data_IF_947380543504
#
_entry.id   IF_947380543504
#
_cell.length_a   1.000
_cell.length_b   1.000
_cell.length_c   1.000
_cell.angle_alpha   90.00
_cell.angle_beta   90.00
_cell.angle_gamma   90.00
#
_symmetry.space_group_name_H-M   'P 1'
#
loop_
_entity.id
_entity.type
_entity.pdbx_description
1 polymer ?
#
# COMPACT_ATOMS: atom_id res chain seq x y z
N UNK A 1 -55.31 29.29 15.96
CA UNK A 1 -54.86 27.95 15.20
C UNK A 1 -53.43 28.51 14.26
N UNK A 2 -53.05 29.70 14.57
CA UNK A 2 -52.08 30.29 14.08
C UNK A 2 -49.98 30.16 14.36
N UNK A 3 -50.51 29.67 16.07
CA UNK A 3 -49.74 30.08 17.05
C UNK A 3 -49.23 28.49 17.24
N UNK A 4 -49.75 27.56 16.60
CA UNK A 4 -49.42 26.18 16.92
C UNK A 4 -48.52 25.57 15.96
N UNK A 5 -48.07 26.32 14.77
CA UNK A 5 -47.37 25.85 13.74
C UNK A 5 -45.93 26.25 14.07
N UNK A 6 -45.70 27.69 14.84
CA UNK A 6 -44.17 28.11 14.64
C UNK A 6 -43.73 27.30 15.94
N UNK A 7 -44.30 26.49 16.84
CA UNK A 7 -43.43 25.50 17.92
C UNK A 7 -42.45 24.35 17.24
N UNK A 8 -43.86 24.04 16.39
CA UNK A 8 -43.30 22.94 15.43
C UNK A 8 -41.81 22.66 14.72
N UNK A 9 -41.66 24.15 14.11
CA UNK A 9 -40.92 24.42 13.67
C UNK A 9 -39.34 24.54 13.93
N UNK A 10 -39.23 25.33 14.97
CA UNK A 10 -37.86 25.47 16.43
C UNK A 10 -37.98 24.16 16.98
N UNK A 11 -38.65 22.69 16.89
CA UNK A 11 -37.87 21.97 17.62
C UNK A 11 -36.83 21.41 15.95
N UNK A 12 -37.48 21.58 14.81
CA UNK A 12 -36.29 21.15 14.11
C UNK A 12 -34.72 21.50 13.62
N UNK A 13 -35.15 22.84 14.09
CA UNK A 13 -33.68 23.42 14.16
C UNK A 13 -32.59 22.79 15.22
N UNK A 14 -32.72 22.00 16.41
CA UNK A 14 -31.82 21.82 17.35
C UNK A 14 -31.18 20.40 17.15
N UNK A 15 -32.42 19.50 15.78
CA UNK A 15 -31.39 18.31 15.33
C UNK A 15 -29.91 18.66 14.52
N UNK A 16 -29.74 19.87 14.09
CA UNK A 16 -28.60 20.11 13.47
C UNK A 16 -27.41 20.55 14.25
N UNK A 17 -26.64 19.15 14.56
CA UNK A 17 -25.54 19.06 15.51
C UNK A 17 -24.54 20.37 15.07
N UNK A 18 -24.69 21.01 15.94
CA UNK A 18 -23.25 22.11 15.74
C UNK A 18 -21.97 21.65 15.56
N UNK A 19 -21.31 21.31 13.89
CA UNK A 19 -20.03 20.80 13.71
C UNK A 19 -19.28 21.99 15.03
N UNK A 20 -18.31 21.58 15.11
CA UNK A 20 -17.39 22.63 16.30
C UNK A 20 -16.31 22.67 15.16
N UNK A 21 -15.66 23.91 15.80
CA UNK A 21 -15.27 25.20 14.47
C UNK A 21 -13.45 24.40 13.63
N UNK A 22 -13.59 24.46 12.65
CA UNK A 22 -12.40 24.24 11.76
C UNK A 22 -11.40 24.38 12.54
N UNK A 23 -10.79 23.38 12.76
CA UNK A 23 -9.37 23.04 13.13
C UNK A 23 -9.00 22.71 11.48
N UNK A 24 -8.27 24.23 10.38
CA UNK A 24 -7.64 24.05 9.40
C UNK A 24 -6.11 23.54 9.97
N UNK A 25 -5.98 22.14 9.71
CA UNK A 25 -4.84 21.26 10.08
C UNK A 25 -4.57 21.15 8.29
N UNK A 26 -3.65 21.74 7.77
CA UNK A 26 -2.60 21.29 6.26
C UNK A 26 -3.26 19.83 6.02
N UNK A 27 -3.58 19.85 5.16
CA UNK A 27 -3.81 18.83 3.87
C UNK A 27 -2.68 17.70 3.30
N UNK A 28 -1.52 17.29 4.33
CA UNK A 28 -1.07 16.49 3.75
C UNK A 28 -2.14 14.81 4.97
N UNK A 29 -2.90 14.89 3.39
CA UNK A 29 -4.01 13.61 3.58
C UNK A 29 -2.91 12.27 4.10
N UNK A 30 -2.13 11.70 5.07
CA UNK A 30 -1.58 10.82 5.18
C UNK A 30 -2.82 10.32 6.23
N UNK A 31 -3.16 8.77 6.44
CA UNK A 31 -4.33 8.32 7.45
C UNK A 31 -3.27 8.13 8.51
N UNK A 32 -3.04 8.99 9.74
CA UNK A 32 -3.07 9.03 10.98
C UNK A 32 -3.73 7.80 11.67
N UNK A 33 -3.57 6.94 12.56
CA UNK A 33 -4.53 5.96 13.12
C UNK A 33 -5.47 6.83 14.13
N UNK A 34 -6.68 6.59 13.87
CA UNK A 34 -7.61 6.98 14.79
C UNK A 34 -7.69 7.19 16.06
N UNK A 35 -7.34 8.20 16.90
CA UNK A 35 -7.67 7.61 18.33
C UNK A 35 -8.01 6.59 18.72
N UNK A 36 -9.56 6.01 18.33
CA UNK A 36 -9.73 4.87 18.53
C UNK A 36 -8.87 3.47 18.19
N UNK A 37 -8.72 3.38 17.23
CA UNK A 37 -7.12 2.67 16.44
C UNK A 37 -5.95 2.62 17.20
N UNK A 38 -5.34 3.41 17.56
CA UNK A 38 -4.66 3.62 18.40
C UNK A 38 -4.71 3.20 20.13
N UNK A 39 -6.07 3.35 20.18
CA UNK A 39 -6.18 2.89 21.75
C UNK A 39 -6.01 1.32 21.86
N UNK A 40 -7.09 1.05 20.57
CA UNK A 40 -7.11 -0.88 19.89
C UNK A 40 -5.32 -1.41 19.62
N UNK A 41 -4.89 -0.34 18.93
CA UNK A 41 -2.89 -1.03 19.15
C UNK A 41 -2.10 -1.12 20.09
N UNK A 42 -2.92 -0.16 21.35
CA UNK A 42 -2.49 -0.39 22.74
C UNK A 42 -2.35 -0.95 23.97
N UNK A 43 -3.64 -1.69 23.73
CA UNK A 43 -4.38 -2.89 23.90
C UNK A 43 -4.34 -4.17 23.49
N UNK A 44 -3.41 -4.14 22.47
CA UNK A 44 -3.14 -5.53 21.61
C UNK A 44 -4.44 -6.31 21.18
N UNK A 45 -5.25 -5.01 20.85
CA UNK A 45 -6.65 -5.98 20.52
C UNK A 45 -6.37 -5.72 18.78
N UNK A 46 -5.40 -4.62 18.10
CA UNK A 46 -5.03 -4.82 16.75
C UNK A 46 -3.41 -4.55 16.74
N UNK A 47 -2.81 -5.52 15.76
CA UNK A 47 -1.61 -5.76 15.00
C UNK A 47 -0.84 -4.06 14.67
N UNK A 48 0.10 -3.59 15.65
CA UNK A 48 0.35 -2.63 14.77
C UNK A 48 1.75 -2.82 13.78
N UNK A 49 0.82 -2.77 12.21
CA UNK A 49 1.21 -2.60 11.44
C UNK A 49 2.67 -2.47 11.39
N UNK A 50 2.62 -0.71 12.19
CA UNK A 50 3.86 -0.27 12.14
C UNK A 50 5.25 -0.79 12.70
N UNK A 51 5.25 -2.30 13.38
CA UNK A 51 6.22 -2.92 13.97
C UNK A 51 6.56 -4.20 13.41
N UNK A 52 5.70 -4.73 12.03
CA UNK A 52 5.70 -5.96 10.98
C UNK A 52 6.77 -5.26 10.36
N UNK A 53 7.56 -6.57 10.14
CA UNK A 53 8.76 -6.16 9.36
C UNK A 53 8.30 -6.53 7.73
N UNK A 54 8.70 -5.86 6.99
CA UNK A 54 8.18 -6.42 5.60
C UNK A 54 8.57 -6.99 4.83
N UNK A 55 9.87 -7.28 5.41
CA UNK A 55 10.70 -8.97 4.84
C UNK A 55 9.58 -9.90 4.10
N UNK A 56 9.96 -10.53 3.14
CA UNK A 56 8.90 -11.65 3.32
C UNK A 56 8.72 -12.01 1.53
N UNK A 57 7.80 -12.76 1.10
CA UNK A 57 7.55 -12.85 -0.37
C UNK A 57 6.51 -12.87 -0.04
N UNK A 58 5.54 -11.85 -1.12
CA UNK A 58 3.68 -11.91 -1.40
C UNK A 58 3.72 -12.07 -2.55
N UNK A 59 2.52 -12.85 -2.77
CA UNK A 59 2.30 -13.45 -4.27
C UNK A 59 0.58 -13.39 -3.81
N UNK A 60 0.51 -12.76 -5.29
CA UNK A 60 -1.11 -13.33 -5.89
C UNK A 60 -0.95 -13.90 -7.07
N UNK A 61 -2.47 -14.90 -6.86
CA UNK A 61 -2.72 -15.49 -8.06
C UNK A 61 -3.81 -15.43 -8.89
N UNK A 62 -4.03 -15.49 -9.65
CA UNK A 62 -5.18 -15.45 -10.86
C UNK A 62 -5.41 -15.74 -12.18
N UNK A 63 -6.07 -15.87 -12.83
CA UNK A 63 -6.53 -16.21 -14.15
C UNK A 63 -5.00 -16.30 -15.11
N UNK A 64 -4.67 -14.56 -15.38
CA UNK A 64 -3.65 -14.43 -15.82
C UNK A 64 -2.19 -14.83 -15.75
N UNK A 65 -2.11 -15.41 -14.02
CA UNK A 65 -0.77 -15.78 -13.96
C UNK A 65 -0.64 -15.40 -12.20
N UNK A 66 0.83 -14.78 -12.00
CA UNK A 66 0.63 -15.16 -10.80
C UNK A 66 1.57 -13.11 -10.46
N UNK A 67 1.18 -12.53 -9.59
CA UNK A 67 2.10 -11.28 -9.33
C UNK A 67 2.61 -11.60 -8.26
N UNK A 68 4.56 -11.20 -7.89
CA UNK A 68 4.95 -11.25 -7.00
C UNK A 68 5.44 -10.09 -6.51
N UNK A 69 6.05 -9.71 -5.38
CA UNK A 69 6.68 -8.63 -4.42
C UNK A 69 7.78 -9.80 -3.47
N UNK A 70 8.58 -9.36 -3.52
CA UNK A 70 9.52 -9.93 -2.53
C UNK A 70 10.17 -8.62 -2.22
N UNK A 71 10.36 -8.98 -1.01
CA UNK A 71 11.21 -7.59 -0.13
C UNK A 71 12.51 -8.16 0.75
N UNK A 72 13.56 -7.74 0.75
CA UNK A 72 14.86 -8.92 1.00
C UNK A 72 15.56 -7.42 1.95
N UNK A 73 16.94 -7.98 3.38
CA UNK A 73 17.26 -6.82 3.22
C UNK A 73 18.58 -6.99 2.48
N UNK A 74 19.32 -5.76 2.27
CA UNK A 74 20.81 -5.96 1.92
C UNK A 74 21.70 -5.74 3.00
N UNK A 75 23.15 -5.83 2.75
CA UNK A 75 24.75 -6.18 3.52
C UNK A 75 24.60 -4.61 4.46
N UNK A 76 24.24 -3.09 3.56
CA UNK A 76 24.32 -2.17 4.39
C UNK A 76 22.87 -2.27 5.25
N UNK A 77 21.82 -2.70 5.66
CA UNK A 77 20.68 -2.73 6.26
C UNK A 77 19.39 -1.85 5.61
N UNK A 78 19.73 -1.68 4.09
CA UNK A 78 18.47 -0.72 3.28
C UNK A 78 17.92 -2.41 3.15
N UNK A 79 16.38 -2.32 2.73
CA UNK A 79 15.56 -3.36 2.12
C UNK A 79 15.92 -2.77 0.23
N UNK A 80 15.70 -3.73 -0.29
CA UNK A 80 15.69 -4.15 -1.75
C UNK A 80 14.44 -4.79 -2.06
N UNK A 81 14.17 -4.25 -3.14
CA UNK A 81 12.72 -5.08 -3.63
C UNK A 81 12.30 -5.74 -5.18
N UNK A 82 11.87 -6.97 -5.41
CA UNK A 82 11.67 -6.93 -6.86
C UNK A 82 9.72 -7.77 -7.04
N UNK A 83 9.29 -6.78 -8.30
CA UNK A 83 7.88 -7.00 -8.21
C UNK A 83 7.98 -7.45 -9.62
N UNK A 84 6.35 -8.29 -9.88
CA UNK A 84 5.80 -8.77 -11.01
C UNK A 84 4.76 -8.77 -11.04
N UNK A 85 4.18 -7.86 -12.03
CA UNK A 85 2.15 -8.42 -11.93
C UNK A 85 2.25 -8.80 -13.48
N UNK A 86 1.30 -9.20 -13.78
CA UNK A 86 1.25 -10.33 -14.89
C UNK A 86 -0.75 -10.00 -15.38
N UNK A 87 -1.00 -9.38 -16.33
CA UNK A 87 -2.10 -8.85 -16.55
C UNK A 87 -2.77 -9.56 -17.87
N UNK A 88 -1.41 -10.53 -18.64
CA UNK A 88 -1.47 -11.46 -19.66
C UNK A 88 -0.46 -11.98 -20.06
N UNK A 89 -0.73 -12.61 -21.28
CA UNK A 89 0.41 -13.23 -22.04
C UNK A 89 1.65 -12.28 -22.45
N UNK A 90 1.18 -11.16 -23.01
CA UNK A 90 2.20 -10.15 -23.48
C UNK A 90 2.07 -9.00 -22.84
N UNK A 91 1.21 -8.68 -21.90
CA UNK A 91 0.89 -7.69 -20.49
C UNK A 91 1.46 -7.92 -19.01
N UNK A 92 2.35 -7.41 -19.17
CA UNK A 92 2.97 -7.39 -17.39
C UNK A 92 3.56 -6.28 -17.68
N UNK A 93 3.85 -5.98 -15.96
CA UNK A 93 4.58 -4.97 -15.04
C UNK A 93 5.66 -6.06 -14.68
N UNK A 94 6.94 -4.92 -14.50
CA UNK A 94 8.26 -6.30 -13.53
C UNK A 94 9.23 -4.62 -13.52
N UNK A 95 9.75 -4.61 -12.14
CA UNK A 95 10.73 -3.77 -11.56
C UNK A 95 11.42 -4.37 -10.30
N UNK A 96 13.00 -3.37 -10.09
CA UNK A 96 13.60 -3.68 -8.91
C UNK A 96 13.99 -2.21 -8.46
N UNK A 97 14.38 -2.09 -7.13
CA UNK A 97 14.77 -1.00 -6.48
C UNK A 97 14.83 -1.14 -4.84
N UNK A 98 14.89 -0.32 -4.17
CA UNK A 98 15.18 0.13 -2.86
C UNK A 98 13.45 0.55 -1.98
N UNK A 99 13.44 -0.44 -1.06
CA UNK A 99 12.31 -0.37 -0.28
C UNK A 99 12.34 0.56 0.92
N UNK A 100 11.58 1.38 1.62
CA UNK A 100 11.76 2.31 2.55
C UNK A 100 10.64 2.06 3.11
N UNK A 101 10.66 1.88 4.39
CA UNK A 101 9.94 2.08 5.63
C UNK A 101 9.01 3.34 6.07
N UNK A 102 7.56 3.90 6.08
CA UNK A 102 7.41 4.98 6.86
C UNK A 102 5.63 4.36 7.45
N UNK A 103 5.91 3.95 8.58
CA UNK A 103 4.63 3.60 9.37
C UNK A 103 3.98 2.15 8.68
N UNK A 104 3.07 2.52 8.32
CA UNK A 104 1.75 1.75 7.46
C UNK A 104 2.40 1.96 6.17
N UNK A 105 3.30 2.76 5.44
CA UNK A 105 3.60 2.52 4.00
C UNK A 105 5.01 2.05 3.75
N UNK A 106 4.78 1.80 2.20
CA UNK A 106 6.18 1.21 1.81
C UNK A 106 6.14 2.27 0.67
N UNK A 107 7.79 2.39 0.95
CA UNK A 107 8.02 3.75 -0.46
C UNK A 107 9.12 2.75 -1.29
N UNK A 108 8.61 2.43 -2.39
CA UNK A 108 9.41 1.61 -3.38
C UNK A 108 9.67 2.81 -4.32
N UNK A 109 11.12 2.51 -4.57
CA UNK A 109 11.82 3.45 -5.72
C UNK A 109 12.34 2.97 -6.46
N UNK A 110 11.74 2.84 -7.84
CA UNK A 110 12.21 1.75 -8.94
C UNK A 110 13.66 2.44 -10.04
N UNK A 111 14.83 1.07 -10.05
CA UNK A 111 15.77 1.74 -10.38
C UNK A 111 16.25 1.88 -11.88
N UNK A 112 15.37 1.21 -12.42
CA UNK A 112 15.20 1.13 -14.26
C UNK A 112 14.52 2.66 -14.27
N UNK A 113 13.37 3.09 -13.64
CA UNK A 113 12.66 4.00 -14.55
C UNK A 113 12.86 5.26 -13.49
N UNK A 114 12.99 6.50 -14.43
CA UNK A 114 13.91 7.71 -13.85
C UNK A 114 12.34 8.90 -12.90
N UNK A 115 12.91 8.16 -11.55
CA UNK A 115 12.07 8.64 -10.64
C UNK A 115 10.89 8.34 -10.65
N UNK A 116 10.27 6.61 -10.65
CA UNK A 116 9.21 6.29 -10.11
C UNK A 116 9.54 5.64 -8.73
N UNK A 117 8.51 6.62 -8.33
CA UNK A 117 8.31 6.12 -6.81
C UNK A 117 6.97 5.61 -6.58
N UNK A 118 6.58 4.75 -5.83
CA UNK A 118 4.88 4.20 -5.26
C UNK A 118 4.76 4.27 -3.90
N UNK A 119 4.13 5.01 -3.66
CA UNK A 119 3.77 4.65 -1.88
C UNK A 119 2.81 3.38 -1.87
N UNK A 120 3.43 2.41 -1.25
CA UNK A 120 2.06 1.45 -0.84
C UNK A 120 1.69 1.15 0.28
N UNK A 121 0.40 0.90 0.67
CA UNK A 121 0.05 0.54 1.69
C UNK A 121 0.82 -0.43 2.08
N UNK A 122 0.88 -0.84 3.68
CA UNK A 122 1.51 -2.26 3.85
C UNK A 122 0.60 -2.51 5.45
N UNK A 123 0.28 -3.55 5.48
CA UNK A 123 -0.91 -3.97 6.89
C UNK A 123 0.12 -4.67 7.48
N UNK A 124 0.58 -5.03 7.08
CA UNK A 124 1.67 -6.33 7.85
C UNK A 124 1.73 -7.57 7.06
N UNK A 125 0.44 -8.35 6.66
CA UNK A 125 0.04 -9.18 5.72
C UNK A 125 -0.31 -9.12 3.94
N UNK A 126 -0.19 -7.77 4.04
CA UNK A 126 -0.82 -7.21 2.29
C UNK A 126 0.15 -6.08 2.50
N UNK A 127 0.73 -6.32 0.49
CA UNK A 127 1.22 -4.81 0.10
C UNK A 127 0.27 -4.11 -1.03
N UNK A 128 -0.38 -3.38 -0.99
CA UNK A 128 -1.20 -2.94 -1.91
C UNK A 128 -1.03 -1.88 -2.42
N UNK A 129 -0.27 -1.28 -3.49
CA UNK A 129 -0.65 -0.39 -4.79
C UNK A 129 -1.50 0.68 -4.78
N UNK A 130 -1.47 2.11 -4.80
CA UNK A 130 -2.29 2.90 -4.73
C UNK A 130 -3.45 2.60 -6.01
N UNK A 131 -4.36 3.26 -6.35
CA UNK A 131 -5.47 3.06 -7.73
C UNK A 131 -4.83 4.29 -8.71
N UNK A 132 -3.86 5.09 -7.86
CA UNK A 132 -3.25 6.06 -9.17
C UNK A 132 -1.66 5.63 -8.89
N UNK A 133 -1.28 6.06 -9.87
CA UNK A 133 0.39 6.13 -10.29
C UNK A 133 1.34 7.05 -10.86
N UNK A 134 2.16 7.45 -10.99
CA UNK A 134 2.63 8.67 -11.67
C UNK A 134 3.37 8.06 -12.77
N UNK A 135 2.62 8.79 -13.45
CA UNK A 135 3.41 8.17 -15.24
C UNK A 135 4.73 7.78 -15.63
N UNK A 136 5.74 8.46 -14.85
CA UNK A 136 7.02 7.81 -14.91
C UNK A 136 7.66 6.30 -14.44
N UNK A 137 6.04 5.63 -13.65
CA UNK A 137 6.11 3.75 -14.08
C UNK A 137 5.58 3.45 -15.10
N UNK A 138 4.74 4.41 -16.10
CA UNK A 138 4.50 3.70 -17.08
C UNK A 138 5.60 2.50 -17.87
N UNK A 139 6.75 3.27 -17.63
CA UNK A 139 8.08 2.45 -18.19
C UNK A 139 8.59 0.91 -17.88
N UNK A 140 7.67 0.85 -16.58
CA UNK A 140 7.95 -0.29 -16.14
C UNK A 140 6.95 -1.84 -16.81
N UNK A 141 6.10 -1.25 -17.57
CA UNK A 141 5.05 -1.94 -18.34
C UNK A 141 4.85 -2.10 -19.69
N UNK A 142 4.51 -3.12 -20.11
CA UNK A 142 4.47 -3.65 -21.37
C UNK A 142 3.44 -3.63 -21.86
N UNK A 143 3.24 -3.53 -23.23
CA UNK A 143 1.60 -3.26 -23.48
C UNK A 143 0.46 -2.46 -23.01
N UNK A 144 -0.30 -3.10 -22.28
CA UNK A 144 -1.39 -1.87 -21.34
C UNK A 144 -1.32 -2.78 -20.02
N UNK A 145 -0.51 -3.30 -19.39
CA UNK A 145 -0.28 -3.25 -17.81
C UNK A 145 -0.05 -1.84 -17.34
N UNK A 146 -0.47 -2.11 -16.29
CA UNK A 146 -0.37 -0.77 -15.10
C UNK A 146 -0.17 -1.82 -13.25
N UNK A 147 0.55 -0.70 -12.55
CA UNK A 147 0.72 -1.17 -11.03
C UNK A 147 -0.45 -0.41 -10.42
N UNK A 148 -1.40 0.45 -10.99
CA UNK A 148 -2.76 0.78 -10.15
C UNK A 148 -3.39 -0.33 -9.69
N UNK A 149 -3.62 0.04 -8.31
CA UNK A 149 -4.66 -0.82 -7.48
C UNK A 149 -3.75 -2.58 -7.22
N UNK A 150 -2.66 -2.89 -8.07
CA UNK A 150 -2.18 -4.31 -8.07
C UNK A 150 -1.97 -4.19 -6.41
N UNK A 151 -2.71 -5.79 -5.56
CA UNK A 151 -2.05 -6.16 -4.14
C UNK A 151 -1.59 -7.26 -4.22
N UNK A 152 -0.18 -7.49 -3.36
CA UNK A 152 0.44 -8.72 -3.16
C UNK A 152 0.42 -9.15 -1.89
N UNK A 153 -1.08 -9.98 -1.10
CA UNK A 153 -0.72 -10.61 0.51
C UNK A 153 0.58 -11.74 0.42
N UNK A 154 0.82 -11.58 1.73
CA UNK A 154 2.27 -12.63 2.06
C UNK A 154 1.79 -13.91 1.99
N UNK A 155 2.58 -14.27 1.47
CA UNK A 155 2.97 -16.16 1.64
C UNK A 155 4.00 -16.28 2.41
N UNK A 156 4.93 -15.73 2.62
CA UNK A 156 6.24 -16.07 3.64
C UNK A 156 7.14 -14.57 4.15
N UNK A 157 7.36 -14.75 5.84
CA UNK A 157 7.76 -13.53 6.57
C UNK A 157 9.01 -13.53 6.43
N UNK A 158 9.70 -14.45 5.66
CA UNK A 158 11.18 -14.54 5.95
C UNK A 158 12.07 -14.08 4.92
N UNK A 159 13.35 -14.05 4.96
CA UNK A 159 13.98 -13.52 3.86
C UNK A 159 14.34 -14.82 2.59
N UNK A 160 14.60 -15.83 3.60
CA UNK A 160 15.18 -16.85 2.48
C UNK A 160 13.72 -17.36 1.50
N UNK A 161 12.96 -17.23 1.34
CA UNK A 161 11.53 -17.16 0.19
C UNK A 161 11.42 -15.69 -0.20
N UNK A 162 11.53 -15.17 0.24
CA UNK A 162 12.10 -13.86 -1.14
C UNK A 162 13.26 -13.46 -2.15
N UNK A 163 14.47 -14.23 -1.50
CA UNK A 163 15.84 -14.51 -2.33
C UNK A 163 15.25 -15.35 -3.08
N UNK A 164 14.62 -16.21 -2.52
CA UNK A 164 14.52 -17.87 -3.77
C UNK A 164 13.62 -17.34 -4.50
N UNK A 165 12.38 -16.32 -4.89
CA UNK A 165 12.01 -15.81 -5.33
C UNK A 165 12.14 -15.80 -6.66
N UNK A 166 11.59 -15.89 -7.92
CA UNK A 166 11.71 -16.19 -9.46
C UNK A 166 10.33 -15.72 -10.19
N UNK A 167 10.85 -14.83 -11.24
CA UNK A 167 10.03 -14.33 -11.65
C UNK A 167 9.33 -14.97 -12.99
N UNK A 168 9.02 -14.68 -13.96
CA UNK A 168 8.35 -15.56 -15.08
C UNK A 168 9.32 -15.59 -16.05
N UNK A 169 10.14 -15.49 -15.87
CA UNK A 169 11.42 -15.96 -17.02
C UNK A 169 12.91 -16.57 -16.63
N UNK A 170 12.19 -16.93 -14.78
CA UNK A 170 12.78 -17.75 -14.24
C UNK A 170 14.21 -16.74 -13.00
N UNK A 171 14.64 -15.91 -13.53
CA UNK A 171 15.60 -14.48 -13.36
C UNK A 171 15.00 -14.21 -11.47
N UNK A 172 16.22 -14.33 -10.84
CA UNK A 172 16.07 -13.68 -9.57
C UNK A 172 15.11 -12.59 -9.04
N UNK A 173 13.90 -12.29 -8.97
CA UNK A 173 13.18 -11.43 -8.48
C UNK A 173 13.66 -10.35 -7.70
N UNK A 174 14.63 -10.65 -6.20
CA UNK A 174 15.19 -10.53 -5.22
C UNK A 174 16.64 -10.65 -5.16
N UNK A 175 17.15 -11.14 -6.14
CA UNK A 175 18.79 -11.74 -6.11
C UNK A 175 19.54 -10.46 -6.25
N UNK A 176 20.85 -11.05 -5.92
CA UNK A 176 21.95 -10.10 -5.51
C UNK A 176 22.31 -9.48 -6.98
N UNK A 177 22.51 -8.17 -6.92
CA UNK A 177 23.11 -7.91 -8.49
C UNK A 177 24.47 -8.75 -8.28
#
# INVERSE_FOLDING_TARGET
MRRTSLILLLLLAACQRTGGPDQAEDRTNVPSASGLERAAIASGVIADAGKISPVGLFQRSHEAGRDLLCIAPVRDGTLRFGLEAIFGAEQHCHGQGSARRAGDKLILRFDAADQCIIVAQYDGDQVALPGVVDMKCADLCDGRGSLEGVSFPRIAGQAGPALAARDRAGEPLCGPD
#
